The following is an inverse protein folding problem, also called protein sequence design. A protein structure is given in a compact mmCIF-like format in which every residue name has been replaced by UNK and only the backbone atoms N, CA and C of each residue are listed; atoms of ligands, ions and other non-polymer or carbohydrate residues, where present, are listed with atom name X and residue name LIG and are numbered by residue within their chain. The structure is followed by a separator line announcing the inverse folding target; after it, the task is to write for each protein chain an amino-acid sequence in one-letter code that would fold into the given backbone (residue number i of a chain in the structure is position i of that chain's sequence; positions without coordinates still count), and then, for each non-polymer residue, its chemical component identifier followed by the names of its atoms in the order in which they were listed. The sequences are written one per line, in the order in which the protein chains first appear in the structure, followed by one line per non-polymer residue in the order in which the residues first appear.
data_IF_805105411495
#
_entry.id   IF_805105411495
#
_cell.length_a   1.000
_cell.length_b   1.000
_cell.length_c   1.000
_cell.angle_alpha   90.00
_cell.angle_beta   90.00
_cell.angle_gamma   90.00
#
_symmetry.space_group_name_H-M   'P 1'
#
loop_
_entity.id
_entity.type
_entity.pdbx_description
1 polymer ?
#
# COMPACT_ATOMS: atom_id res chain seq x y z
N UNK A 1 7.63 0.75 16.25
CA UNK A 1 6.59 1.35 15.54
C UNK A 1 5.91 -0.13 14.27
N UNK A 2 4.97 0.00 13.46
CA UNK A 2 4.23 -0.92 12.80
C UNK A 2 5.26 -1.04 11.50
N UNK A 3 5.81 0.00 11.30
CA UNK A 3 6.36 1.14 9.72
C UNK A 3 7.88 0.44 10.26
N UNK A 4 8.30 0.18 11.39
CA UNK A 4 9.87 -0.15 11.59
C UNK A 4 10.02 -1.70 11.60
N UNK A 5 8.79 -2.20 12.16
CA UNK A 5 9.03 -3.58 11.56
C UNK A 5 8.78 -4.26 9.95
N UNK A 6 7.89 -3.30 9.23
CA UNK A 6 7.46 -3.53 7.75
C UNK A 6 8.26 -2.89 6.87
N UNK A 7 8.20 -1.51 7.05
CA UNK A 7 8.63 -1.10 5.73
C UNK A 7 10.07 -1.12 5.46
N UNK A 8 10.72 -1.78 4.52
CA UNK A 8 12.06 -1.72 4.16
C UNK A 8 12.08 -2.82 2.92
N UNK A 9 12.65 -3.95 2.92
CA UNK A 9 13.02 -4.51 1.65
C UNK A 9 11.81 -4.76 0.88
N UNK A 10 10.26 -5.34 1.36
CA UNK A 10 9.49 -5.94 0.93
C UNK A 10 8.30 -5.17 0.39
N UNK A 11 8.08 -4.12 1.59
CA UNK A 11 7.09 -2.99 2.03
C UNK A 11 7.70 -1.50 1.40
N UNK A 12 7.47 -0.98 1.16
CA UNK A 12 8.14 0.72 0.71
C UNK A 12 8.92 0.87 0.17
N UNK A 13 9.56 -0.16 -0.70
CA UNK A 13 11.25 0.12 -1.51
C UNK A 13 10.89 -0.13 -2.91
N UNK A 14 9.85 0.08 -3.40
CA UNK A 14 9.43 -0.19 -4.99
C UNK A 14 9.42 1.17 -5.40
N UNK A 15 9.67 1.06 -6.53
CA UNK A 15 9.03 2.29 -7.49
C UNK A 15 7.67 2.95 -7.10
N UNK A 16 6.60 2.02 -7.41
CA UNK A 16 5.29 2.42 -7.20
C UNK A 16 5.33 2.93 -5.80
N UNK A 17 5.66 2.24 -4.77
CA UNK A 17 6.08 2.88 -2.80
C UNK A 17 6.65 4.65 -3.17
N UNK A 18 7.92 4.41 -3.88
CA UNK A 18 7.66 6.02 -4.18
C UNK A 18 7.17 7.08 -4.95
N UNK A 19 6.51 6.46 -5.93
CA UNK A 19 5.12 7.29 -6.47
C UNK A 19 4.14 7.32 -5.48
N UNK A 20 3.40 6.24 -4.51
CA UNK A 20 2.38 6.34 -3.41
C UNK A 20 3.45 7.33 -2.83
N UNK A 21 4.31 7.14 -2.14
CA UNK A 21 4.76 8.23 -1.28
C UNK A 21 4.57 9.97 -1.37
N UNK A 22 5.11 10.35 -2.99
CA UNK A 22 4.99 11.58 -3.57
C UNK A 22 3.52 11.75 -3.78
N UNK A 23 2.42 10.96 -3.49
CA UNK A 23 1.37 11.44 -3.77
C UNK A 23 0.52 11.95 -2.39
N UNK A 24 1.29 11.48 -1.21
CA UNK A 24 0.47 11.25 0.23
C UNK A 24 1.49 12.53 0.33
N UNK A 25 2.67 13.06 0.23
CA UNK A 25 3.17 13.91 0.02
C UNK A 25 2.77 15.60 -0.53
N UNK A 26 2.17 15.35 -1.47
CA UNK A 26 1.23 16.06 -2.32
C UNK A 26 -0.24 16.98 -1.62
N UNK A 27 -0.79 15.96 -1.06
CA UNK A 27 -2.21 15.89 -0.32
C UNK A 27 -2.38 16.65 0.73
N UNK A 28 -1.46 16.96 1.22
CA UNK A 28 -1.17 18.26 2.63
C UNK A 28 -2.36 18.23 3.12
N UNK A 29 -2.88 16.93 4.00
CA UNK A 29 -3.72 16.59 5.13
C UNK A 29 -3.09 15.95 6.25
N UNK A 30 -3.74 16.11 7.32
CA UNK A 30 -3.42 15.00 8.06
C UNK A 30 -4.02 13.88 8.47
N UNK A 31 -5.56 13.96 7.83
CA UNK A 31 -6.16 12.39 7.78
C UNK A 31 -6.20 12.22 6.23
N UNK A 32 -6.24 11.28 5.98
CA UNK A 32 -6.84 10.52 4.64
C UNK A 32 -7.39 9.22 4.65
N UNK A 33 -8.43 9.54 3.84
CA UNK A 33 -9.22 8.21 3.91
C UNK A 33 -8.57 7.60 1.97
N UNK A 34 -8.70 6.23 2.30
CA UNK A 34 -8.34 5.26 1.60
C UNK A 34 -9.54 5.39 0.24
N UNK A 35 -10.68 5.45 0.72
CA UNK A 35 -11.56 5.91 -0.23
C UNK A 35 -10.99 6.88 -1.43
N UNK A 36 -10.33 7.99 -0.56
CA UNK A 36 -9.82 9.15 -1.60
C UNK A 36 -8.78 8.95 -2.31
N UNK A 37 -7.89 7.77 -1.69
CA UNK A 37 -7.00 7.57 -2.51
C UNK A 37 -6.74 6.74 -3.91
N UNK A 38 -8.11 5.91 -3.42
CA UNK A 38 -8.76 4.91 -4.04
C UNK A 38 -9.43 5.51 -5.43
N UNK A 39 -10.11 6.52 -5.32
CA UNK A 39 -10.53 7.11 -6.40
C UNK A 39 -9.39 8.41 -7.18
N UNK A 40 -8.76 8.59 -6.09
CA UNK A 40 -7.85 9.68 -6.86
C UNK A 40 -6.88 9.16 -7.89
N UNK A 41 -6.40 7.84 -7.33
CA UNK A 41 -5.22 7.21 -7.91
C UNK A 41 -6.08 5.66 -9.48
N UNK A 42 -7.40 5.78 -9.25
CA UNK A 42 -8.10 5.20 -9.63
C UNK A 42 -8.19 3.93 -9.55
N UNK A 43 -7.83 3.48 -8.31
CA UNK A 43 -7.97 1.70 -8.08
C UNK A 43 -9.30 1.67 -7.41
N UNK A 44 -9.95 2.36 -7.47
CA UNK A 44 -11.60 1.58 -7.03
C UNK A 44 -12.26 0.88 -8.45
N UNK A 45 -11.47 1.38 -9.35
CA UNK A 45 -11.92 1.22 -10.61
C UNK A 45 -11.35 -0.57 -10.88
N UNK A 46 -10.43 -0.72 -10.08
CA UNK A 46 -9.72 -1.99 -10.44
C UNK A 46 -10.93 -3.42 -9.50
N UNK A 47 -11.64 -3.25 -9.21
CA UNK A 47 -12.59 -4.05 -8.25
C UNK A 47 -12.10 -5.08 -7.10
N UNK A 48 -10.83 -4.54 -6.77
CA UNK A 48 -9.92 -5.99 -5.58
C UNK A 48 -8.89 -6.67 -7.14
N UNK A 49 -9.00 -6.09 -7.89
CA UNK A 49 -8.03 -7.53 -8.85
C UNK A 49 -6.94 -6.59 -9.13
N UNK A 50 -5.70 -6.61 -8.39
CA UNK A 50 -4.57 -5.56 -8.39
C UNK A 50 -3.20 -6.73 -8.84
N UNK A 51 -3.06 -7.96 -8.98
CA UNK A 51 -2.41 -9.18 -9.60
C UNK A 51 -1.40 -8.66 -10.54
N UNK A 52 -2.03 -8.10 -11.92
CA UNK A 52 -1.25 -7.28 -12.63
C UNK A 52 -1.67 -6.47 -13.20
N UNK A 53 -2.18 -5.27 -12.03
CA UNK A 53 -3.04 -3.86 -13.22
C UNK A 53 -1.98 -3.27 -12.59
N UNK A 54 -2.17 -1.91 -13.98
CA UNK A 54 -1.21 -0.63 -13.61
C UNK A 54 -2.19 0.09 -13.79
N UNK A 55 -1.35 1.41 -13.70
CA UNK A 55 -2.61 2.75 -13.69
C UNK A 55 -1.68 3.96 -13.59
N UNK A 56 -2.48 4.56 -14.44
CA UNK A 56 -1.70 6.27 -14.59
C UNK A 56 -3.06 6.79 -14.16
N UNK A 57 -2.32 8.00 -13.10
CA UNK A 57 -3.55 8.84 -12.23
C UNK A 57 -3.19 10.67 -12.85
N UNK A 58 -3.76 11.25 -12.91
CA UNK A 58 -3.54 12.76 -12.93
C UNK A 58 -4.54 13.43 -11.87
N UNK A 59 -3.54 13.47 -10.53
CA UNK A 59 -4.12 14.55 -9.38
C UNK A 59 -3.66 16.01 -9.48
N UNK A 60 -4.80 16.32 -9.38
CA UNK A 60 -4.28 18.19 -9.11
C UNK A 60 -3.04 18.65 -10.36
N UNK A 61 -3.20 18.20 -11.13
CA UNK A 61 -2.33 18.36 -12.60
C UNK A 61 -1.06 17.52 -12.82
N UNK A 62 -0.83 17.14 -11.23
CA UNK A 62 0.70 15.54 -11.03
C UNK A 62 0.24 14.48 -11.64
N UNK A 63 1.46 14.27 -12.69
CA UNK A 63 0.97 11.98 -13.18
C UNK A 63 1.45 11.57 -11.79
N UNK A 64 1.02 10.50 -11.50
CA UNK A 64 1.33 9.03 -10.72
C UNK A 64 1.43 8.30 -11.59
N UNK A 65 2.25 7.21 -11.94
CA UNK A 65 2.32 6.30 -12.29
C UNK A 65 2.57 4.87 -11.76
N UNK A 66 1.88 4.08 -12.04
CA UNK A 66 2.05 3.11 -11.12
C UNK A 66 2.28 1.16 -11.91
N UNK A 67 3.70 0.94 -12.26
CA UNK A 67 4.14 -0.28 -13.08
C UNK A 67 3.16 -1.08 -12.67
N UNK A 68 3.11 -1.63 -11.20
CA UNK A 68 2.03 -2.50 -10.48
C UNK A 68 1.82 -2.06 -9.08
N UNK A 69 -0.08 -2.22 -9.08
CA UNK A 69 -0.63 -1.93 -8.29
C UNK A 69 -0.70 -3.17 -6.80
N UNK A 70 -0.49 -3.58 -6.75
CA UNK A 70 -0.32 -4.64 -6.02
C UNK A 70 0.97 -3.65 -4.67
N UNK A 71 1.72 -4.02 -4.58
CA UNK A 71 3.09 -2.69 -4.23
C UNK A 71 2.16 -1.79 -3.46
N UNK A 72 1.50 -1.15 -4.12
CA UNK A 72 0.82 -0.11 -3.27
C UNK A 72 -0.44 -0.61 -2.02
N UNK A 73 -0.76 -1.64 -2.43
CA UNK A 73 -2.03 -2.27 -1.80
C UNK A 73 -0.82 -2.90 -0.27
N UNK A 74 -0.12 -3.52 -1.30
CA UNK A 74 0.97 -3.75 0.34
C UNK A 74 1.07 -2.42 1.25
N UNK A 75 1.64 -1.58 1.08
CA UNK A 75 2.21 -0.41 1.35
C UNK A 75 1.38 0.18 2.06
N UNK A 76 -0.11 0.58 1.55
CA UNK A 76 -1.42 1.07 2.37
C UNK A 76 -1.93 0.17 2.99
N UNK A 77 -1.75 -1.03 3.29
CA UNK A 77 -1.81 -1.98 4.36
C UNK A 77 -0.94 -2.07 5.57
N UNK A 78 0.01 -1.45 5.30
CA UNK A 78 1.19 -1.26 6.26
C UNK A 78 0.95 0.01 6.58
N UNK A 79 0.36 1.23 6.27
CA UNK A 79 0.27 2.47 6.81
C UNK A 79 -1.25 2.66 7.55
N UNK A 80 -2.06 2.05 7.30
CA UNK A 80 -3.51 1.39 7.64
C UNK A 80 -2.98 0.62 9.18
N UNK A 81 -2.38 -0.33 9.28
CA UNK A 81 -2.21 -0.71 10.48
C UNK A 81 -1.28 -0.34 11.41
N UNK A 82 -0.72 0.84 11.22
CA UNK A 82 -0.06 1.85 11.78
C UNK A 82 -0.35 2.77 12.27
N UNK A 83 -1.54 3.51 11.44
CA UNK A 83 -2.55 4.28 11.41
C UNK A 83 -3.69 3.51 12.95
N UNK A 84 -4.00 2.66 12.62
CA UNK A 84 -4.92 1.93 13.50
C UNK A 84 -4.22 1.67 14.63
N UNK A 85 -2.93 1.49 15.10
CA UNK A 85 -2.20 1.02 16.19
C UNK A 85 -1.39 2.37 16.92
N UNK A 86 -1.26 3.19 16.42
CA UNK A 86 0.03 4.50 16.99
C UNK A 86 -0.93 5.73 16.48
N UNK A 87 -2.14 5.91 15.70
CA UNK A 87 -2.52 6.77 15.55
C UNK A 87 -2.23 7.93 14.49
N UNK A 88 -0.84 7.54 13.98
CA UNK A 88 -0.39 8.55 12.90
C UNK A 88 0.82 7.71 12.53
N UNK A 89 1.60 8.06 11.24
CA UNK A 89 2.73 7.54 11.41
C UNK A 89 3.50 9.29 10.45
N UNK A 90 4.86 9.43 10.41
CA UNK A 90 5.33 10.32 10.02
C UNK A 90 5.72 10.14 8.48
N UNK A 91 5.46 10.80 7.45
CA UNK A 91 6.18 11.18 6.25
C UNK A 91 7.33 10.59 5.72
N UNK A 92 8.21 11.42 6.38
CA UNK A 92 9.61 10.82 6.68
C UNK A 92 10.17 9.92 6.63
N UNK A 93 9.42 9.45 7.63
CA UNK A 93 9.58 7.84 8.09
C UNK A 93 9.68 6.97 6.96
N UNK A 94 8.70 7.26 5.78
CA UNK A 94 8.39 6.31 4.97
C UNK A 94 9.17 7.15 3.36
N UNK A 95 9.66 7.73 3.35
CA UNK A 95 10.83 8.26 2.39
C UNK A 95 9.88 9.50 1.93
N UNK A 96 9.12 10.21 2.83
CA UNK A 96 8.41 11.54 1.96
C UNK A 96 9.80 12.62 2.47
N UNK A 97 9.10 13.74 1.73
CA UNK A 97 9.98 14.86 1.73
C UNK A 97 9.78 15.97 3.11
N UNK A 98 8.81 15.64 3.68
CA UNK A 98 7.94 16.36 4.59
C UNK A 98 8.13 15.77 6.12
N UNK A 99 8.48 16.58 6.80
CA UNK A 99 8.41 16.18 8.22
C UNK A 99 7.56 16.38 9.08
N UNK A 100 5.92 15.42 8.68
CA UNK A 100 4.87 15.59 8.87
C UNK A 100 3.71 14.43 9.22
N UNK A 101 3.29 14.48 9.74
CA UNK A 101 2.40 13.06 10.73
C UNK A 101 1.14 13.52 10.04
N UNK A 102 0.87 12.20 9.83
CA UNK A 102 -0.22 11.64 8.56
C UNK A 102 -0.82 10.61 9.69
N UNK A 103 -2.12 10.43 9.05
CA UNK A 103 -3.26 9.12 9.36
C UNK A 103 -3.93 8.80 8.02
N UNK A 104 -3.80 7.33 8.00
CA UNK A 104 -4.73 6.98 6.77
C UNK A 104 -5.73 6.44 7.96
N UNK A 105 -6.96 6.25 6.75
CA UNK A 105 -8.06 5.95 7.64
C UNK A 105 -9.04 4.74 6.57
N UNK A 106 -9.53 3.38 6.70
CA UNK A 106 -10.15 2.45 5.96
C UNK A 106 -11.41 2.61 6.55
N UNK A 107 -12.49 2.55 5.43
CA UNK A 107 -13.75 1.94 5.25
C UNK A 107 -13.71 0.77 5.18
N UNK A 108 -15.28 0.08 5.43
CA UNK A 108 -15.38 -1.46 5.93
C UNK A 108 -14.78 -1.86 4.24
N UNK A 109 -15.69 -1.52 2.79
CA UNK A 109 -15.16 -1.87 1.65
C UNK A 109 -13.73 -1.76 1.21
N UNK A 110 -13.08 -0.70 1.29
CA UNK A 110 -11.70 -0.78 1.46
C UNK A 110 -10.46 -1.96 2.25
N UNK A 111 -11.20 -1.36 3.62
CA UNK A 111 -10.48 -2.56 4.23
C UNK A 111 -10.76 -4.60 3.65
N UNK A 112 -11.98 -4.38 3.37
CA UNK A 112 -11.97 -6.07 2.69
C UNK A 112 -11.46 -6.02 1.21
N UNK A 113 -11.35 -5.27 0.83
CA UNK A 113 -10.31 -5.31 -0.06
C UNK A 113 -8.60 -5.40 -0.44
N UNK A 114 -8.33 -4.78 0.79
CA UNK A 114 -7.11 -4.78 1.07
C UNK A 114 -6.72 -6.16 1.43
N UNK A 115 -7.59 -6.30 2.66
CA UNK A 115 -7.10 -7.77 3.32
C UNK A 115 -7.49 -9.04 2.26
N UNK A 116 -8.50 -8.78 1.90
CA UNK A 116 -8.75 -9.80 0.70
C UNK A 116 -7.64 -10.17 -0.44
N UNK A 117 -6.62 -8.85 -1.03
CA UNK A 117 -5.71 -9.03 -2.09
C UNK A 117 -4.13 -9.62 -1.09
N UNK A 118 -4.22 -9.27 0.36
CA UNK A 118 -3.07 -9.82 1.27
C UNK A 118 -3.45 -11.12 0.89
N UNK A 119 -4.55 -11.80 1.12
CA UNK A 119 -4.72 -13.13 1.45
C UNK A 119 -4.46 -13.51 -0.09
N UNK A 120 -5.05 -13.27 -0.95
CA UNK A 120 -4.70 -13.71 -2.27
C UNK A 120 -2.98 -14.05 -2.62
N UNK A 121 -2.58 -13.10 -2.27
CA UNK A 121 -0.92 -13.00 -2.43
C UNK A 121 -0.52 -14.06 -1.82
N UNK A 122 -0.31 -14.23 -0.56
CA UNK A 122 -0.18 -15.32 0.66
C UNK A 122 -1.04 -16.41 -0.25
N UNK A 123 -2.03 -17.05 -0.93
CA UNK A 123 -2.26 -17.90 -1.44
C UNK A 123 -1.12 -18.36 -2.48
N UNK A 124 -1.34 -17.61 -3.53
CA UNK A 124 -0.60 -17.65 -5.03
C UNK A 124 0.25 -16.56 -5.17
N UNK A 125 1.01 -16.78 -4.26
CA UNK A 125 2.11 -15.38 -4.83
C UNK A 125 2.80 -15.27 -6.19
N UNK A 126 2.91 -16.83 -6.63
CA UNK A 126 3.34 -16.51 -8.37
C UNK A 126 2.40 -16.04 -9.54
N UNK A 127 1.10 -16.12 -9.07
CA UNK A 127 0.37 -15.49 -9.69
C UNK A 127 0.19 -13.80 -9.79
N UNK A 128 1.18 -13.16 -9.21
CA UNK A 128 1.07 -11.56 -9.00
C UNK A 128 2.17 -11.33 -9.80
N UNK A 129 2.15 -10.23 -10.35
CA UNK A 129 3.06 -9.89 -11.41
C UNK A 129 4.60 -9.09 -10.73
N UNK A 130 4.56 -9.16 -9.02
CA UNK A 130 5.34 -8.85 -8.83
C UNK A 130 6.43 -9.82 -8.16
N UNK A 131 6.13 -11.08 -8.33
CA UNK A 131 6.52 -12.37 -8.21
C UNK A 131 8.27 -12.32 -9.05
N UNK A 132 7.85 -11.83 -10.53
CA UNK A 132 8.76 -11.73 -11.29
C UNK A 132 9.68 -11.01 -10.63
N UNK A 133 9.77 -10.40 -9.83
CA UNK A 133 11.26 -9.48 -8.82
C UNK A 133 11.48 -10.07 -7.49
N UNK A 134 10.86 -11.16 -7.23
CA UNK A 134 11.51 -12.24 -6.22
C UNK A 134 11.79 -13.26 -6.29
N UNK A 135 12.72 -14.13 -5.52
CA UNK A 135 12.81 -15.70 -5.50
C UNK A 135 11.75 -16.66 -4.65
N UNK A 136 11.57 -17.40 -4.94
CA UNK A 136 10.72 -18.12 -4.44
C UNK A 136 10.47 -18.33 -2.69
N UNK A 137 11.63 -18.18 -1.97
CA UNK A 137 11.93 -18.05 -0.57
C UNK A 137 10.74 -16.37 -0.06
N UNK A 138 11.57 -15.72 -1.19
CA UNK A 138 10.95 -14.23 -1.01
C UNK A 138 9.50 -14.19 -0.83
N UNK A 139 8.57 -14.97 -1.84
CA UNK A 139 7.71 -15.26 -2.08
C UNK A 139 6.98 -15.68 -0.87
N UNK A 140 7.63 -16.68 -0.09
CA UNK A 140 6.80 -17.51 0.90
C UNK A 140 6.94 -16.44 1.80
N UNK A 141 7.69 -15.65 2.34
CA UNK A 141 7.97 -14.69 3.31
C UNK A 141 6.93 -13.23 3.02
N UNK A 142 7.19 -12.62 1.64
CA UNK A 142 6.13 -11.72 1.69
C UNK A 142 4.68 -12.41 1.95
N UNK A 143 4.20 -13.74 1.88
CA UNK A 143 3.05 -14.23 1.92
C UNK A 143 2.90 -14.52 3.45
N UNK A 144 3.80 -14.75 3.98
CA UNK A 144 3.40 -14.66 5.84
C UNK A 144 3.28 -13.27 6.07
N UNK A 145 3.88 -12.28 5.69
CA UNK A 145 3.97 -10.59 5.82
C UNK A 145 2.41 -10.26 5.68
N UNK A 146 2.53 -10.84 4.76
CA UNK A 146 0.98 -10.67 4.01
C UNK A 146 -0.27 -10.71 5.11
N UNK A 147 -0.04 -12.25 5.20
CA UNK A 147 -1.09 -13.12 6.51
C UNK A 147 -0.71 -12.48 7.92
N UNK A 148 0.08 -12.04 7.95
CA UNK A 148 0.50 -11.43 9.94
C UNK A 148 -0.34 -9.51 9.47
N UNK A 149 0.13 -9.00 8.60
CA UNK A 149 -0.98 -7.93 8.40
C UNK A 149 -2.30 -7.92 8.38
N UNK A 150 -2.63 -8.83 7.54
CA UNK A 150 -4.15 -8.93 7.65
C UNK A 150 -4.98 -9.33 8.32
N UNK A 151 -4.17 -10.25 9.74
CA UNK A 151 -5.12 -10.65 10.93
C UNK A 151 -5.19 -9.65 11.84
N UNK A 152 -4.29 -8.72 11.54
CA UNK A 152 -4.12 -7.57 12.33
C UNK A 152 -4.95 -6.76 11.84
N UNK A 153 -5.62 -6.65 10.85
CA UNK A 153 -6.64 -5.83 10.12
C UNK A 153 -7.65 -6.11 10.27
N UNK A 154 -8.36 -7.52 10.31
CA UNK A 154 -9.37 -7.94 10.99
C UNK A 154 -10.10 -7.33 11.98
#
# INVERSE_FOLDING_TARGET
MIIDKYWGRFFGDSADSATLVAYLDAKDKEILEVSEIFADLGIDKLAGNYTDARLDATVDGVDYHFDQVFPVIMDLSVLLLESKTTRRFNLARIGGAKDRNMRVDAGPKENTQITTALKYFALMPEEHAIAEQFDEDDWYEIGNLCEEIRASLD
#
